data_IF_501687944944
#
_entry.id   IF_501687944944
#
_cell.length_a   1.000
_cell.length_b   1.000
_cell.length_c   1.000
_cell.angle_alpha   90.00
_cell.angle_beta   90.00
_cell.angle_gamma   90.00
#
_symmetry.space_group_name_H-M   'P 1'
#
loop_
_entity.id
_entity.type
_entity.pdbx_description
1 polymer ?
#
# COMPACT_ATOMS: atom_id res chain seq x y z
N UNK A 1 2.72 -14.15 -7.84
CA UNK A 1 3.92 -13.50 -6.97
C UNK A 1 5.10 -14.64 -7.34
N UNK A 2 6.36 -14.14 -6.87
CA UNK A 2 7.24 -14.30 -6.95
C UNK A 2 8.06 -16.05 -6.02
N UNK A 3 7.38 -16.01 -4.90
CA UNK A 3 7.51 -17.00 -3.70
C UNK A 3 8.01 -16.58 -2.67
N UNK A 4 8.15 -15.07 -2.75
CA UNK A 4 9.18 -15.18 -1.40
C UNK A 4 8.62 -14.59 0.01
N UNK A 5 9.04 -14.40 1.04
CA UNK A 5 7.98 -13.78 2.16
C UNK A 5 7.68 -12.11 1.88
N UNK A 6 7.12 -11.86 2.52
CA UNK A 6 6.80 -10.47 2.53
C UNK A 6 6.27 -10.18 4.24
N UNK A 7 7.04 -8.98 4.31
CA UNK A 7 6.37 -8.37 6.14
C UNK A 7 5.72 -7.30 5.43
N UNK A 8 4.50 -7.14 6.53
CA UNK A 8 3.77 -5.63 6.04
C UNK A 8 3.57 -5.27 7.30
N UNK A 9 3.02 -3.95 6.86
CA UNK A 9 2.34 -3.16 8.21
C UNK A 9 1.28 -2.30 7.91
N UNK A 10 0.42 -1.99 7.98
CA UNK A 10 -0.86 -0.94 8.14
C UNK A 10 -1.18 -0.37 9.31
N UNK A 11 -1.13 1.07 8.92
CA UNK A 11 -1.07 2.31 10.09
C UNK A 11 -1.88 3.40 9.81
N UNK A 12 -3.04 3.40 10.48
CA UNK A 12 -4.25 4.33 10.19
C UNK A 12 -3.64 5.95 10.20
N UNK A 13 -4.17 6.82 9.53
CA UNK A 13 -3.25 7.97 9.58
C UNK A 13 -5.15 8.83 9.94
N UNK A 14 -5.16 10.21 10.01
CA UNK A 14 -6.34 10.99 9.63
C UNK A 14 -5.80 11.95 8.70
N UNK A 15 -6.21 11.80 7.13
CA UNK A 15 -5.72 13.10 6.40
C UNK A 15 -7.14 13.43 5.85
N UNK A 16 -7.37 14.87 5.27
CA UNK A 16 -8.25 15.83 4.95
C UNK A 16 -9.69 15.61 5.29
N UNK A 17 -9.53 15.21 6.70
CA UNK A 17 -11.35 14.93 7.30
C UNK A 17 -11.75 13.75 7.44
N UNK A 18 -11.32 12.76 6.65
CA UNK A 18 -10.68 11.55 6.44
C UNK A 18 -10.19 10.45 7.46
N UNK A 19 -10.42 9.15 6.93
CA UNK A 19 -9.25 7.84 7.31
C UNK A 19 -8.42 7.54 6.27
N UNK A 20 -7.39 7.56 6.78
CA UNK A 20 -6.24 6.81 5.12
C UNK A 20 -5.72 5.92 6.07
N UNK A 21 -5.09 4.79 5.19
CA UNK A 21 -4.49 3.86 5.89
C UNK A 21 -2.87 3.40 5.37
N UNK A 22 -1.74 3.76 5.66
CA UNK A 22 -0.87 3.53 5.32
C UNK A 22 0.03 2.17 5.38
N UNK A 23 -0.11 1.49 4.46
CA UNK A 23 0.94 0.11 4.37
C UNK A 23 2.06 0.21 3.56
N UNK A 24 2.76 -0.45 4.49
CA UNK A 24 4.32 -0.40 3.96
C UNK A 24 4.63 -2.15 4.18
N UNK A 25 5.05 -2.33 3.16
CA UNK A 25 5.79 -3.98 2.96
C UNK A 25 7.34 -3.81 2.88
N UNK A 26 8.03 -4.95 2.92
CA UNK A 26 8.82 -5.06 2.74
C UNK A 26 9.45 -6.98 2.95
N UNK A 27 10.80 -7.06 1.92
CA UNK A 27 11.27 -8.43 2.22
C UNK A 27 11.85 -8.75 3.01
N UNK A 28 13.25 -8.30 2.95
CA UNK A 28 13.95 -8.11 4.02
C UNK A 28 14.15 -6.97 5.08
N UNK A 29 14.54 -6.95 6.62
CA UNK A 29 14.56 -5.75 7.56
C UNK A 29 15.19 -4.47 7.10
N UNK A 30 16.35 -4.50 6.09
CA UNK A 30 16.42 -3.74 5.55
C UNK A 30 16.73 -2.94 4.24
N UNK A 31 15.83 -3.92 3.46
CA UNK A 31 15.29 -3.72 2.34
C UNK A 31 14.67 -2.38 2.03
N UNK A 32 14.33 -2.35 0.49
CA UNK A 32 13.44 -0.68 0.25
C UNK A 32 12.28 -1.07 0.12
N UNK A 33 11.31 -0.80 0.99
CA UNK A 33 10.20 -0.27 2.13
C UNK A 33 8.95 0.09 0.62
N UNK A 34 8.15 -0.83 0.16
CA UNK A 34 6.98 -0.69 -0.49
C UNK A 34 5.88 0.10 0.50
N UNK A 35 5.29 1.37 -0.19
CA UNK A 35 4.77 2.27 0.58
C UNK A 35 3.47 2.64 -0.21
N UNK A 36 2.35 2.25 0.28
CA UNK A 36 1.05 2.37 -0.36
C UNK A 36 0.08 3.48 0.60
N UNK A 37 -0.62 4.33 0.31
CA UNK A 37 -1.74 4.86 1.18
C UNK A 37 -3.26 4.73 0.58
N UNK A 38 -3.99 4.41 1.68
CA UNK A 38 -5.60 3.60 1.30
C UNK A 38 -6.49 4.95 1.50
N UNK A 39 -7.06 5.16 0.95
CA UNK A 39 -8.79 5.84 1.15
C UNK A 39 -9.33 4.70 1.13
N UNK A 40 -10.22 4.60 2.09
CA UNK A 40 -11.71 3.73 1.91
C UNK A 40 -12.73 4.19 1.17
N UNK A 41 -13.01 3.43 -0.23
CA UNK A 41 -14.03 3.63 -0.51
C UNK A 41 -15.35 3.56 -0.16
N UNK A 42 -15.81 2.84 1.26
CA UNK A 42 -17.12 3.10 1.34
C UNK A 42 -16.80 4.21 2.73
N UNK A 43 -17.62 5.33 2.41
CA UNK A 43 -17.76 6.19 2.80
C UNK A 43 -18.70 6.33 4.41
N UNK A 44 -18.36 5.88 5.38
CA UNK A 44 -19.58 6.14 6.38
C UNK A 44 -18.88 6.31 7.67
N UNK A 45 -19.25 7.00 8.60
CA UNK A 45 -19.29 7.13 9.95
C UNK A 45 -18.48 5.70 10.44
N UNK A 46 -17.20 5.51 10.58
CA UNK A 46 -16.82 4.18 11.50
C UNK A 46 -16.59 3.03 10.62
N UNK A 47 -16.39 3.24 9.06
CA UNK A 47 -16.35 2.09 7.86
C UNK A 47 -15.33 0.99 8.39
N UNK A 48 -14.64 1.14 9.63
CA UNK A 48 -13.36 -0.10 10.34
C UNK A 48 -12.45 -0.29 9.15
N UNK A 49 -12.56 -0.07 8.05
CA UNK A 49 -11.87 -1.18 6.86
C UNK A 49 -10.76 -1.16 7.03
N UNK A 50 -10.01 -2.53 6.92
CA UNK A 50 -8.48 -2.64 6.57
C UNK A 50 -7.65 -3.22 6.08
N UNK A 51 -6.58 -3.06 5.43
CA UNK A 51 -6.41 -3.84 4.54
C UNK A 51 -6.15 -4.82 4.69
N UNK A 52 -6.82 -6.69 3.90
CA UNK A 52 -6.15 -7.77 3.90
C UNK A 52 -4.98 -8.20 3.46
N UNK A 53 -4.90 -8.97 3.28
CA UNK A 53 -3.73 -10.12 2.80
C UNK A 53 -3.65 -10.09 1.36
N UNK A 54 -4.89 -10.23 0.85
CA UNK A 54 -4.92 -9.81 -0.51
C UNK A 54 -4.95 -8.56 -1.23
N UNK A 55 -5.08 -7.46 -0.21
CA UNK A 55 -4.86 -6.21 -0.97
C UNK A 55 -3.57 -5.73 -0.53
N UNK A 56 -3.16 -6.49 -0.02
CA UNK A 56 -1.35 -6.36 0.12
C UNK A 56 -1.15 -7.13 -0.96
N UNK A 57 -0.94 -7.89 -1.13
CA UNK A 57 -0.82 -8.91 -2.18
C UNK A 57 -0.68 -7.80 -3.55
N UNK A 58 -2.11 -7.59 -3.71
CA UNK A 58 -1.80 -6.48 -4.92
C UNK A 58 -1.01 -5.22 -4.93
N UNK A 59 -0.91 -4.98 -4.07
CA UNK A 59 0.26 -3.68 -3.59
C UNK A 59 1.29 -4.29 -4.02
N UNK A 60 2.05 -5.24 -3.52
CA UNK A 60 3.21 -5.93 -3.94
C UNK A 60 3.49 -6.80 -5.06
N UNK A 61 2.46 -7.13 -5.69
CA UNK A 61 2.25 -7.64 -7.28
C UNK A 61 2.90 -6.19 -8.26
N UNK A 62 1.92 -5.41 -7.79
CA UNK A 62 1.67 -4.14 -8.83
C UNK A 62 3.12 -3.51 -8.45
N UNK A 63 3.38 -3.03 -7.60
CA UNK A 63 4.74 -2.65 -6.90
C UNK A 63 6.42 -3.49 -7.53
N UNK A 64 6.63 -4.51 -7.44
CA UNK A 64 7.39 -5.24 -8.35
C UNK A 64 7.17 -5.33 -9.88
N UNK A 65 6.18 -5.07 -10.81
CA UNK A 65 5.51 -4.50 -12.02
C UNK A 65 6.42 -3.40 -12.22
N UNK A 66 6.31 -2.09 -11.06
CA UNK A 66 6.48 -0.92 -11.71
C UNK A 66 8.01 -0.54 -11.09
N UNK A 67 8.77 -1.57 -10.50
CA UNK A 67 10.28 -1.24 -10.21
C UNK A 67 10.98 -1.32 -8.75
N UNK A 68 9.93 -1.90 -7.96
CA UNK A 68 10.36 -1.63 -6.81
C UNK A 68 10.95 -3.16 -6.25
N UNK A 69 12.37 -2.77 -6.11
CA UNK A 69 13.08 -4.04 -5.92
C UNK A 69 13.39 -4.24 -4.03
N UNK A 70 12.61 -5.27 -3.85
CA UNK A 70 13.03 -5.29 -2.07
C UNK A 70 14.27 -5.44 -1.77
N UNK A 71 15.16 -6.40 -2.32
CA UNK A 71 16.81 -6.52 -2.07
C UNK A 71 17.44 -5.19 -2.35
N UNK A 72 17.08 -4.01 -2.76
CA UNK A 72 17.65 -2.98 -2.66
C UNK A 72 17.88 -2.06 -1.13
N UNK A 73 19.17 -2.07 -0.67
CA UNK A 73 19.23 -1.84 0.66
C UNK A 73 18.43 -0.29 1.01
N UNK A 74 17.76 -0.56 1.89
CA UNK A 74 17.29 1.28 2.68
C UNK A 74 16.42 1.79 1.60
N UNK A 75 15.41 2.61 1.44
CA UNK A 75 15.12 3.48 0.84
C UNK A 75 13.22 3.36 0.93
N UNK A 76 12.28 3.97 0.12
CA UNK A 76 11.16 3.50 0.20
C UNK A 76 10.58 3.95 -1.30
N UNK A 77 10.05 2.92 -2.16
CA UNK A 77 9.06 2.85 -2.77
C UNK A 77 7.75 3.60 -2.83
N UNK A 78 7.35 4.12 -3.27
CA UNK A 78 6.07 4.84 -2.76
C UNK A 78 5.14 4.79 -4.08
N UNK A 79 4.20 3.77 -3.96
CA UNK A 79 2.56 3.77 -4.92
C UNK A 79 2.03 5.08 -4.76
N UNK A 80 2.21 6.40 -5.45
CA UNK A 80 1.21 7.41 -5.70
C UNK A 80 0.08 7.29 -6.49
N UNK A 81 -0.69 7.82 -6.38
CA UNK A 81 -2.04 7.96 -7.05
C UNK A 81 -1.91 8.43 -8.44
N UNK A 82 -1.07 9.48 -8.19
CA UNK A 82 -0.77 10.31 -9.74
C UNK A 82 -0.41 8.99 -11.06
N UNK A 83 0.37 7.82 -10.25
CA UNK A 83 1.32 7.40 -11.31
C UNK A 83 0.64 5.59 -11.09
N UNK A 84 -0.24 5.55 -10.42
CA UNK A 84 -0.62 3.90 -10.32
C UNK A 84 -1.90 3.96 -9.84
N UNK A 85 -2.85 4.93 -9.31
CA UNK A 85 -4.26 4.40 -8.91
C UNK A 85 -5.03 3.96 -10.42
N UNK A 86 -5.04 4.62 -11.76
CA UNK A 86 -5.31 3.63 -12.83
C UNK A 86 -5.50 2.35 -13.11
N UNK A 87 -4.07 1.75 -12.52
CA UNK A 87 -3.83 0.36 -12.98
C UNK A 87 -4.15 -0.56 -11.60
N UNK A 88 -4.14 0.11 -10.54
CA UNK A 88 -4.12 -0.48 -9.11
C UNK A 88 -5.74 -0.34 -9.03
N UNK A 89 -6.19 -1.84 -9.31
CA UNK A 89 -8.10 -2.13 -8.15
C UNK A 89 -7.52 -3.09 -6.88
N UNK A 90 -8.20 -1.86 -5.97
CA UNK A 90 -8.78 -2.52 -4.75
C UNK A 90 -10.02 -2.53 -4.33
N UNK A 91 -10.72 -3.64 -4.00
CA UNK A 91 -12.08 -3.85 -4.38
C UNK A 91 -12.74 -2.58 -3.00
N UNK A 92 -12.14 -2.71 -1.78
CA UNK A 92 -12.97 -1.25 -0.90
C UNK A 92 -11.73 0.12 -0.70
N UNK A 93 -10.64 -0.11 -1.22
CA UNK A 93 -9.81 0.80 -1.24
C UNK A 93 -9.18 1.67 -2.58
N UNK A 94 -9.13 2.55 -2.35
CA UNK A 94 -8.47 3.40 -3.70
C UNK A 94 -6.74 4.16 -2.90
N UNK A 95 -5.91 3.95 -3.92
CA UNK A 95 -4.62 4.69 -3.68
C UNK A 95 -4.65 6.35 -3.59
N UNK A 96 -4.39 6.43 -3.02
CA UNK A 96 -3.59 8.41 -2.44
C UNK A 96 -2.90 8.79 -2.14
N UNK A 97 -2.80 9.92 -2.32
CA UNK A 97 -1.61 10.92 -1.99
C UNK A 97 -1.48 11.97 -0.82
N UNK A 98 -2.86 11.38 0.35
CA UNK A 98 -2.78 12.64 0.85
C UNK A 98 -2.35 12.37 2.30
N UNK A 99 -1.74 11.47 2.38
CA UNK A 99 -0.84 10.95 3.97
C UNK A 99 0.21 11.61 4.21
#
# INVERSE_FOLDING_TARGET
>A
MDGRLYAWRATVNRAGGGRSIRVRAWGEHDGCALQADLLSRTAGPGDGAYPDATDVRALIEHGLRHGWAPDVRGGTFVLSAAEHAERLSLPAFELTDLA
#
